data_IF_623876284484
#
_entry.id   IF_623876284484
#
_cell.length_a   1.000
_cell.length_b   1.000
_cell.length_c   1.000
_cell.angle_alpha   90.00
_cell.angle_beta   90.00
_cell.angle_gamma   90.00
#
_symmetry.space_group_name_H-M   'P 1'
#
loop_
_entity.id
_entity.type
_entity.pdbx_description
1 polymer ?
#
# COMPACT_ATOMS: atom_id res chain seq x y z
N UNK A 1 -12.77 -10.94 -7.46
CA UNK A 1 -13.38 -10.56 -6.49
C UNK A 1 -14.42 -10.96 -5.64
N UNK A 2 -15.03 -12.27 -5.71
CA UNK A 2 -16.23 -13.02 -5.43
C UNK A 2 -16.06 -13.37 -3.77
N UNK A 3 -14.94 -13.03 -2.87
CA UNK A 3 -15.12 -13.62 -1.68
C UNK A 3 -15.09 -12.89 -0.76
N UNK A 4 -15.36 -11.46 -1.03
CA UNK A 4 -16.20 -10.11 -0.17
C UNK A 4 -17.59 -10.79 -0.33
N UNK A 5 -18.18 -10.75 -1.16
CA UNK A 5 -19.90 -11.05 -1.12
C UNK A 5 -19.97 -11.92 -0.33
N UNK A 6 -19.19 -13.26 -0.04
CA UNK A 6 -19.35 -14.34 0.45
C UNK A 6 -19.66 -13.81 1.76
N UNK A 7 -18.43 -13.50 2.18
CA UNK A 7 -18.72 -12.64 4.11
C UNK A 7 -19.51 -11.77 3.98
N UNK A 8 -19.69 -10.69 3.61
CA UNK A 8 -21.28 -9.69 3.57
C UNK A 8 -21.97 -10.76 3.87
N UNK A 9 -22.66 -11.67 3.00
CA UNK A 9 -23.69 -12.80 3.36
C UNK A 9 -23.55 -13.51 4.46
N UNK A 10 -22.38 -13.59 4.84
CA UNK A 10 -22.43 -14.67 5.99
C UNK A 10 -22.37 -13.70 7.51
N UNK A 11 -21.57 -12.34 7.07
CA UNK A 11 -22.26 -11.58 8.23
C UNK A 11 -23.90 -11.32 8.61
N UNK A 12 -24.05 -10.74 7.27
CA UNK A 12 -25.46 -10.65 7.60
C UNK A 12 -27.14 -11.41 8.39
N UNK A 13 -25.97 -13.11 7.89
CA UNK A 13 -27.13 -14.30 8.36
C UNK A 13 -27.02 -14.29 9.52
N UNK A 14 -25.51 -13.70 10.11
CA UNK A 14 -25.23 -14.07 11.71
C UNK A 14 -25.72 -12.72 12.16
N UNK A 15 -25.82 -11.83 11.55
CA UNK A 15 -26.81 -10.49 12.25
C UNK A 15 -28.27 -10.53 12.63
N UNK A 16 -28.58 -11.44 11.71
CA UNK A 16 -30.14 -11.32 11.57
C UNK A 16 -30.60 -12.84 12.97
N UNK A 17 -29.42 -13.82 12.90
CA UNK A 17 -29.68 -14.58 14.03
C UNK A 17 -29.71 -14.20 15.62
N UNK A 18 -28.20 -13.36 15.12
CA UNK A 18 -28.16 -12.51 16.65
C UNK A 18 -29.67 -11.58 17.30
N UNK A 19 -30.11 -10.83 15.96
CA UNK A 19 -31.26 -10.18 16.43
C UNK A 19 -32.50 -11.34 16.70
N UNK A 20 -32.94 -12.23 16.59
CA UNK A 20 -33.82 -12.95 16.42
C UNK A 20 -34.46 -12.80 15.16
N UNK A 21 -34.54 -12.28 14.48
CA UNK A 21 -35.31 -11.84 13.19
C UNK A 21 -35.37 -12.69 12.18
N UNK A 22 -36.81 -12.72 12.18
CA UNK A 22 -37.30 -13.50 10.89
C UNK A 22 -37.51 -13.01 9.51
N UNK A 23 -37.40 -13.47 8.52
CA UNK A 23 -38.10 -13.03 7.00
C UNK A 23 -39.08 -12.19 6.98
N UNK A 24 -40.73 -12.46 7.92
CA UNK A 24 -41.57 -11.54 8.08
C UNK A 24 -41.62 -10.36 8.59
N UNK A 25 -40.21 -10.04 9.18
CA UNK A 25 -40.11 -8.93 10.48
C UNK A 25 -39.92 -8.11 9.12
N UNK A 26 -39.55 -7.80 7.74
CA UNK A 26 -39.16 -7.15 6.74
C UNK A 26 -38.07 -5.95 6.96
N UNK A 27 -37.21 -6.33 8.08
CA UNK A 27 -36.59 -4.83 8.99
C UNK A 27 -34.77 -4.59 7.97
N UNK A 28 -35.21 -3.36 7.56
CA UNK A 28 -34.65 -2.83 6.54
C UNK A 28 -32.82 -3.08 6.89
N UNK A 29 -31.85 -3.60 6.02
CA UNK A 29 -30.41 -3.71 6.67
C UNK A 29 -29.75 -2.41 7.33
N UNK A 30 -30.17 -1.68 7.08
CA UNK A 30 -29.69 -0.39 7.85
C UNK A 30 -30.02 -0.38 9.39
N UNK A 31 -30.79 -0.62 9.70
CA UNK A 31 -31.35 -0.82 11.06
C UNK A 31 -30.63 -1.86 11.79
N UNK A 32 -30.83 -2.75 10.75
CA UNK A 32 -29.78 -3.93 11.54
C UNK A 32 -28.46 -3.93 11.67
N UNK A 33 -28.00 -2.84 10.69
CA UNK A 33 -26.21 -2.11 11.33
C UNK A 33 -26.78 -1.43 11.95
N UNK A 34 -27.63 -0.29 12.30
CA UNK A 34 -28.07 0.40 13.47
C UNK A 34 -27.68 -0.54 14.76
N UNK A 35 -28.37 -1.42 15.32
CA UNK A 35 -28.39 -2.04 16.47
C UNK A 35 -27.88 -2.63 16.65
N UNK A 36 -27.05 -3.92 15.71
CA UNK A 36 -25.62 -4.16 15.29
C UNK A 36 -24.12 -3.66 16.08
N UNK A 37 -23.97 -2.45 15.64
CA UNK A 37 -22.89 -1.19 15.07
C UNK A 37 -21.72 -2.20 14.46
N UNK A 38 -21.97 -3.49 14.25
CA UNK A 38 -21.29 -4.08 13.69
C UNK A 38 -20.44 -3.71 12.50
N UNK A 39 -18.83 -3.40 12.57
CA UNK A 39 -17.92 -2.52 11.20
C UNK A 39 -18.31 -3.88 10.03
N UNK A 40 -18.23 -3.19 8.76
CA UNK A 40 -18.29 -4.10 7.81
C UNK A 40 -17.07 -4.60 7.50
N UNK A 41 -17.31 -6.03 6.98
CA UNK A 41 -16.03 -6.51 7.02
C UNK A 41 -15.25 -6.59 5.80
N UNK A 42 -15.74 -6.12 4.85
CA UNK A 42 -15.40 -5.33 3.70
C UNK A 42 -14.39 -3.97 3.81
N UNK A 43 -14.77 -3.18 4.91
CA UNK A 43 -14.02 -2.33 4.94
C UNK A 43 -12.77 -2.61 6.07
N UNK A 44 -13.06 -3.55 6.83
CA UNK A 44 -12.35 -4.53 7.40
C UNK A 44 -11.00 -5.10 6.63
N UNK A 45 -11.66 -5.86 5.63
CA UNK A 45 -10.19 -6.58 4.48
C UNK A 45 -9.97 -5.85 3.85
N UNK A 46 -10.03 -4.32 3.11
CA UNK A 46 -9.53 -3.39 3.10
C UNK A 46 -8.51 -2.54 3.94
N UNK A 47 -8.72 -2.59 4.86
CA UNK A 47 -8.23 -1.92 6.08
C UNK A 47 -6.84 -2.67 6.40
N UNK A 48 -6.88 -3.98 6.26
CA UNK A 48 -5.97 -4.88 6.60
C UNK A 48 -5.24 -5.33 5.32
N UNK A 49 -6.01 -4.76 4.14
CA UNK A 49 -4.74 -4.95 2.92
C UNK A 49 -4.08 -3.76 2.80
N UNK A 50 -4.14 -2.72 3.30
CA UNK A 50 -3.56 -1.76 3.39
C UNK A 50 -2.79 -1.32 4.53
N UNK A 51 -3.35 -1.93 6.18
CA UNK A 51 -1.56 -2.05 6.66
C UNK A 51 -1.06 -2.94 6.69
N UNK A 52 -1.43 -4.03 5.74
CA UNK A 52 0.03 -5.19 5.14
C UNK A 52 0.24 -4.54 4.29
N UNK A 53 0.30 -3.52 3.41
CA UNK A 53 1.17 -2.69 1.97
C UNK A 53 2.01 -1.91 2.71
N UNK A 54 1.69 -0.97 3.92
CA UNK A 54 2.12 -0.29 4.92
C UNK A 54 3.19 -1.14 5.41
N UNK A 55 3.15 -1.66 5.98
CA UNK A 55 3.85 -3.06 7.12
C UNK A 55 4.99 -3.42 5.90
N UNK A 56 4.54 -3.52 4.69
CA UNK A 56 5.56 -4.40 4.15
C UNK A 56 6.24 -2.81 2.80
N UNK A 57 5.98 -1.86 2.87
CA UNK A 57 6.56 -0.33 2.48
C UNK A 57 7.49 0.02 3.37
N UNK A 58 7.57 -0.30 5.06
CA UNK A 58 8.05 0.31 5.57
C UNK A 58 9.25 -1.00 5.72
N UNK A 59 9.13 -1.98 5.35
CA UNK A 59 10.21 -2.94 5.47
C UNK A 59 11.21 -3.05 4.71
N UNK A 60 12.75 -2.70 4.83
CA UNK A 60 13.83 -2.28 4.37
C UNK A 60 14.16 -3.60 4.20
N UNK A 61 14.20 -4.58 4.56
CA UNK A 61 14.71 -6.19 4.45
C UNK A 61 15.05 -6.97 2.70
N UNK A 62 14.85 -5.72 2.14
CA UNK A 62 15.56 -6.17 0.98
C UNK A 62 14.31 -7.57 0.21
N UNK A 63 13.60 -8.28 0.69
CA UNK A 63 12.75 -9.18 0.57
C UNK A 63 11.41 -8.95 -0.84
N UNK A 64 11.02 -10.35 -1.49
CA UNK A 64 10.37 -9.99 -2.34
C UNK A 64 9.24 -8.82 -2.29
N UNK A 65 8.59 -8.40 -1.01
CA UNK A 65 7.53 -7.39 -0.72
C UNK A 65 7.56 -6.35 -1.50
N UNK A 66 8.90 -5.86 -1.17
CA UNK A 66 9.21 -4.70 -1.19
C UNK A 66 9.66 -4.85 -2.90
N UNK A 67 10.11 -5.32 -3.43
CA UNK A 67 10.14 -5.77 -4.73
C UNK A 67 9.32 -5.86 -5.42
N UNK A 68 7.91 -6.32 -5.12
CA UNK A 68 6.81 -6.47 -5.81
C UNK A 68 5.81 -5.20 -5.26
N UNK A 69 6.40 -4.54 -4.52
CA UNK A 69 5.47 -3.07 -4.30
C UNK A 69 6.03 -1.78 -5.09
N UNK A 70 7.39 -1.88 -5.20
CA UNK A 70 7.61 -1.25 -6.17
C UNK A 70 8.25 -1.32 -7.56
N UNK A 71 7.47 -2.96 -8.04
CA UNK A 71 7.62 -3.37 -9.39
C UNK A 71 6.26 -2.23 -10.40
N UNK A 72 7.44 -1.94 -11.71
CA UNK A 72 6.66 -1.18 -12.59
C UNK A 72 6.67 -2.06 -13.92
N UNK A 73 5.60 -2.10 -14.71
CA UNK A 73 6.16 -2.84 -15.72
C UNK A 73 7.28 -2.30 -16.78
N UNK A 74 8.18 -2.80 -17.22
CA UNK A 74 8.91 -2.09 -18.22
C UNK A 74 8.36 -1.66 -19.60
N UNK A 75 7.21 -0.74 -19.93
CA UNK A 75 6.54 -0.54 -21.08
C UNK A 75 7.21 0.56 -21.22
N UNK A 76 8.03 0.72 -22.31
CA UNK A 76 8.74 1.95 -22.69
C UNK A 76 8.13 3.13 -23.17
N UNK A 77 8.37 4.08 -21.27
CA UNK A 77 8.66 4.98 -21.80
C UNK A 77 9.08 5.70 -20.10
N UNK A 78 10.61 6.34 -20.43
CA UNK A 78 11.07 6.81 -18.64
C UNK A 78 10.54 8.13 -18.69
N UNK A 79 9.39 8.18 -18.13
CA UNK A 79 9.54 9.29 -17.00
C UNK A 79 9.99 9.08 -15.95
N UNK A 80 11.82 9.93 -15.83
CA UNK A 80 12.46 10.13 -14.77
C UNK A 80 11.61 10.70 -13.72
N UNK A 81 11.79 9.84 -12.46
CA UNK A 81 11.19 10.60 -11.04
C UNK A 81 12.96 10.55 -10.75
N UNK A 82 12.85 12.38 -9.83
CA UNK A 82 13.85 12.87 -9.38
C UNK A 82 13.95 11.96 -7.67
N UNK A 83 15.14 11.33 -7.55
CA UNK A 83 15.56 10.34 -6.69
C UNK A 83 15.52 11.40 -6.03
N UNK A 84 15.61 11.74 -4.21
CA UNK A 84 16.51 12.68 -3.76
C UNK A 84 17.45 11.77 -2.88
N UNK A 85 18.42 12.31 -3.24
CA UNK A 85 19.50 11.72 -2.60
C UNK A 85 20.94 11.06 -3.40
N UNK A 86 21.78 11.80 -3.95
CA UNK A 86 22.72 12.04 -4.46
C UNK A 86 23.95 12.96 -4.07
N UNK A 87 24.29 13.00 -2.44
CA UNK A 87 25.52 13.53 -2.47
C UNK A 87 26.58 14.09 -3.47
N UNK A 88 26.99 15.19 -3.25
CA UNK A 88 28.23 15.66 -4.14
C UNK A 88 28.80 15.30 -3.17
N UNK A 89 29.56 14.14 -3.50
CA UNK A 89 31.19 14.00 -3.06
C UNK A 89 32.36 14.56 -4.04
N UNK A 90 32.24 15.77 -4.67
CA UNK A 90 33.57 16.10 -5.30
C UNK A 90 34.73 16.31 -4.48
N UNK A 91 35.09 14.68 -4.82
CA UNK A 91 36.85 14.78 -4.47
C UNK A 91 37.25 13.71 -5.96
N UNK A 92 37.83 14.78 -6.53
CA UNK A 92 38.72 14.51 -7.41
C UNK A 92 39.64 15.72 -7.41
N UNK A 93 40.67 14.91 -6.35
CA UNK A 93 42.36 15.60 -6.31
C UNK A 93 43.18 15.39 -7.16
N UNK A 94 43.94 16.60 -8.14
CA UNK A 94 45.40 16.39 -8.12
C UNK A 94 45.87 15.46 -9.50
N UNK A 95 45.93 15.83 -10.24
CA UNK A 95 47.18 15.76 -11.03
C UNK A 95 48.55 16.74 -11.15
N UNK A 96 49.40 16.75 -10.68
CA UNK A 96 50.33 17.65 -11.50
C UNK A 96 51.35 17.52 -12.64
N UNK A 97 51.38 18.75 -13.48
CA UNK A 97 52.93 18.16 -14.15
C UNK A 97 52.89 19.73 -15.28
N UNK A 98 53.76 20.56 -14.86
CA UNK A 98 54.87 20.79 -15.01
C UNK A 98 55.39 21.90 -16.03
N UNK A 99 56.66 22.96 -15.82
CA UNK A 99 56.84 23.50 -16.34
C UNK A 99 56.78 24.37 -17.62
N UNK A 100 56.88 25.46 -17.88
CA UNK A 100 57.46 26.14 -18.94
C UNK A 100 57.28 27.96 -18.69
N UNK A 101 58.54 28.87 -18.13
CA UNK A 101 58.84 30.37 -18.60
C UNK A 101 58.89 30.26 -19.72
N UNK A 102 59.42 31.44 -20.45
CA UNK A 102 59.89 32.56 -19.61
C UNK A 102 59.72 33.92 -19.84
N UNK A 103 60.14 35.07 -18.80
CA UNK A 103 60.38 36.38 -19.61
C UNK A 103 59.50 37.38 -18.76
N UNK A 104 59.69 38.52 -18.32
CA UNK A 104 61.08 39.54 -18.78
C UNK A 104 61.18 40.17 -17.31
#
# INVERSE_FOLDING_TARGET
>A
MGHIRTLRVTQRAMERAMLGVSLPDQIRNEEIRRRTKVTDIAQRVAMLRWQWAEHIARRTDGRWGSKVLNWQPRTGTAYVNPQPGGQTTSSESLDPMDTSGPES
#
